data_IF_747999079979
#
_entry.id   IF_747999079979
#
_cell.length_a   1.000
_cell.length_b   1.000
_cell.length_c   1.000
_cell.angle_alpha   90.00
_cell.angle_beta   90.00
_cell.angle_gamma   90.00
#
_symmetry.space_group_name_H-M   'P 1'
#
loop_
_entity.id
_entity.type
_entity.pdbx_description
1 polymer ?
#
# COMPACT_ATOMS: atom_id res chain seq x y z
N UNK A 1 -22.91 4.06 19.27
CA UNK A 1 -22.21 5.12 18.22
C UNK A 1 -20.81 5.09 18.19
N UNK A 2 -20.05 5.36 19.10
CA UNK A 2 -18.80 5.15 19.32
C UNK A 2 -17.44 4.46 18.57
N UNK A 3 -17.92 3.26 19.06
CA UNK A 3 -16.79 2.02 18.48
C UNK A 3 -16.81 1.10 17.32
N UNK A 4 -18.24 1.99 16.23
CA UNK A 4 -18.25 1.35 14.79
C UNK A 4 -17.37 2.33 14.06
N UNK A 5 -17.03 3.65 14.45
CA UNK A 5 -16.02 4.55 13.75
C UNK A 5 -14.22 4.88 14.22
N UNK A 6 -14.69 3.99 15.42
CA UNK A 6 -12.87 3.71 15.92
C UNK A 6 -12.70 2.14 15.05
N UNK A 7 -12.80 1.57 14.45
CA UNK A 7 -12.70 0.31 13.70
C UNK A 7 -11.93 0.89 12.73
N UNK A 8 -12.63 1.50 11.66
CA UNK A 8 -11.78 1.65 10.27
C UNK A 8 -10.24 2.85 10.90
N UNK A 9 -10.22 3.64 11.63
CA UNK A 9 -9.36 4.21 12.09
C UNK A 9 -8.25 3.66 12.85
N UNK A 10 -8.79 2.42 13.96
CA UNK A 10 -7.65 1.80 14.64
C UNK A 10 -6.51 0.69 12.92
N UNK A 11 -7.69 0.31 12.05
CA UNK A 11 -7.21 -0.20 11.01
C UNK A 11 -6.12 0.57 10.27
N UNK A 12 -6.38 1.70 9.90
CA UNK A 12 -5.56 3.13 9.00
C UNK A 12 -4.18 3.01 10.22
N UNK A 13 -4.13 3.18 11.49
CA UNK A 13 -3.18 3.30 12.29
C UNK A 13 -2.68 1.64 12.54
N UNK A 14 -2.82 1.07 12.16
CA UNK A 14 -2.61 -0.13 11.78
C UNK A 14 -1.69 -0.31 10.08
N UNK A 15 -2.32 0.36 9.65
CA UNK A 15 -1.31 0.47 8.14
C UNK A 15 -0.38 1.01 7.99
N UNK A 16 -0.31 2.34 9.21
CA UNK A 16 0.63 3.33 9.43
C UNK A 16 1.91 2.27 9.76
N UNK A 17 1.39 1.94 11.33
CA UNK A 17 2.72 1.05 11.76
C UNK A 17 3.03 0.30 11.48
N UNK A 18 2.67 -0.60 10.25
CA UNK A 18 3.61 -1.65 9.45
C UNK A 18 4.29 -0.76 8.24
N UNK A 19 3.96 0.56 7.58
CA UNK A 19 4.86 1.03 7.14
C UNK A 19 6.11 1.94 8.17
N UNK A 20 5.82 1.80 9.32
CA UNK A 20 6.87 2.05 10.03
C UNK A 20 7.91 1.05 10.40
N UNK A 21 6.89 -0.22 10.72
CA UNK A 21 7.76 -1.29 10.41
C UNK A 21 9.00 -2.08 9.44
N UNK A 22 7.73 -1.64 8.15
CA UNK A 22 8.68 -1.74 6.87
C UNK A 22 10.13 -1.22 7.06
N UNK A 23 10.05 0.14 7.37
CA UNK A 23 11.63 1.21 7.60
C UNK A 23 12.80 0.46 8.14
N UNK A 24 12.43 0.16 9.56
CA UNK A 24 12.63 -0.76 10.55
C UNK A 24 13.79 -1.94 10.03
N UNK A 25 12.61 -2.70 9.37
CA UNK A 25 13.51 -4.40 8.68
C UNK A 25 14.11 -3.90 7.30
N UNK A 26 14.02 -2.50 6.99
CA UNK A 26 14.58 -2.59 5.65
C UNK A 26 16.17 -1.90 6.15
N UNK A 27 15.95 -1.30 7.26
CA UNK A 27 17.26 -1.07 7.42
C UNK A 27 18.45 -2.05 8.22
N UNK A 28 17.40 -3.26 8.54
CA UNK A 28 18.08 -4.34 9.39
C UNK A 28 18.67 -5.27 8.26
N UNK A 29 18.48 -4.93 7.16
CA UNK A 29 18.61 -5.42 5.52
C UNK A 29 17.85 -7.28 5.39
N UNK A 30 16.70 -6.58 6.24
CA UNK A 30 15.72 -7.99 5.89
C UNK A 30 14.53 -7.20 4.85
N UNK A 31 15.15 -6.83 3.60
CA UNK A 31 14.24 -6.38 2.80
C UNK A 31 13.18 -7.06 2.79
N UNK A 32 12.63 -8.78 1.80
CA UNK A 32 11.94 -9.39 2.28
C UNK A 32 10.34 -9.26 3.11
N UNK A 33 10.85 -9.33 4.29
CA UNK A 33 10.21 -8.56 5.77
C UNK A 33 9.29 -7.31 5.81
N UNK A 34 10.72 -6.20 5.04
CA UNK A 34 9.82 -5.02 4.83
C UNK A 34 8.81 -5.30 3.67
N UNK A 35 9.02 -5.71 2.18
CA UNK A 35 8.32 -5.53 1.62
C UNK A 35 6.65 -6.64 2.08
N UNK A 36 6.77 -7.10 2.45
CA UNK A 36 5.89 -8.00 3.22
C UNK A 36 4.81 -6.66 3.68
N UNK A 37 5.59 -6.09 4.94
CA UNK A 37 4.50 -4.98 5.61
C UNK A 37 4.00 -3.86 4.95
N UNK A 38 4.79 -3.44 3.79
CA UNK A 38 3.98 -2.83 2.79
C UNK A 38 3.11 -3.60 2.29
N UNK A 39 3.08 -4.71 1.75
CA UNK A 39 1.74 -5.16 1.42
C UNK A 39 0.55 -5.73 2.81
N UNK A 40 1.14 -5.88 3.49
CA UNK A 40 -0.30 -5.92 4.95
C UNK A 40 -0.66 -4.37 4.99
N UNK A 41 -0.03 -3.66 4.75
CA UNK A 41 -0.03 -2.30 5.15
C UNK A 41 -1.16 -1.83 4.16
N UNK A 42 -1.29 -2.64 2.69
CA UNK A 42 -2.27 -2.41 1.77
C UNK A 42 -3.50 -3.29 2.10
N UNK A 43 -3.18 -4.28 2.27
CA UNK A 43 -4.51 -4.48 2.88
C UNK A 43 -5.39 -4.51 3.84
N UNK A 44 -4.65 -3.66 4.83
CA UNK A 44 -5.36 -3.03 5.88
C UNK A 44 -6.31 -1.71 5.43
N UNK A 45 -5.20 -0.84 5.01
CA UNK A 45 -6.04 0.13 3.70
C UNK A 45 -7.04 0.09 2.81
N UNK A 46 -7.17 -1.85 2.56
CA UNK A 46 -8.12 -1.72 1.75
C UNK A 46 -9.44 -2.34 2.19
N UNK A 47 -9.24 -3.04 3.85
CA UNK A 47 -10.11 -3.13 4.66
C UNK A 47 -10.56 -1.70 5.24
N UNK A 48 -10.25 -0.99 5.82
CA UNK A 48 -10.46 0.36 6.43
C UNK A 48 -11.40 1.14 5.69
N UNK A 49 -10.79 1.55 4.67
CA UNK A 49 -12.07 2.32 3.54
C UNK A 49 -13.73 1.63 3.27
N UNK A 50 -13.41 0.07 3.23
CA UNK A 50 -14.33 -0.32 3.17
C UNK A 50 -15.57 -0.88 4.26
N UNK A 51 -14.86 -0.88 5.56
CA UNK A 51 -14.98 -1.14 6.78
C UNK A 51 -15.93 0.24 7.12
N UNK A 52 -15.48 1.43 6.94
CA UNK A 52 -16.18 3.44 6.58
C UNK A 52 -17.26 2.96 6.04
N UNK A 53 -17.20 2.58 4.73
CA UNK A 53 -18.39 2.59 3.70
C UNK A 53 -19.10 2.07 4.37
N UNK A 54 -19.15 0.19 4.82
CA UNK A 54 -20.38 -0.69 5.35
C UNK A 54 -20.77 0.25 6.76
N UNK A 55 -20.42 0.96 7.31
CA UNK A 55 -20.65 0.94 9.05
C UNK A 55 -21.00 2.71 8.60
N UNK A 56 -21.38 3.19 7.44
CA UNK A 56 -21.65 4.64 7.57
C UNK A 56 -21.13 5.70 8.62
N UNK A 57 -19.52 5.01 8.52
CA UNK A 57 -18.72 5.69 9.61
C UNK A 57 -17.55 6.47 9.00
N UNK A 58 -17.79 7.30 7.82
CA UNK A 58 -16.88 8.10 7.06
C UNK A 58 -16.93 9.53 7.74
N UNK A 59 -15.80 10.30 7.88
CA UNK A 59 -15.20 10.77 8.99
C UNK A 59 -14.37 11.99 8.17
N UNK A 60 -14.40 12.98 8.36
CA UNK A 60 -13.33 14.09 7.74
C UNK A 60 -11.86 13.54 8.19
N UNK A 61 -11.78 13.28 9.72
CA UNK A 61 -10.42 12.82 10.73
C UNK A 61 -9.99 11.51 10.16
N UNK A 62 -10.94 10.40 9.41
CA UNK A 62 -10.69 9.33 8.78
C UNK A 62 -9.97 9.60 8.08
N UNK A 63 -10.24 10.98 6.88
CA UNK A 63 -10.04 10.63 5.98
C UNK A 63 -8.30 11.13 5.59
N UNK A 64 -8.56 12.41 6.63
CA UNK A 64 -6.82 12.72 6.62
C UNK A 64 -6.10 11.72 7.74
N UNK A 65 -6.20 11.06 8.41
CA UNK A 65 -5.39 9.74 8.54
C UNK A 65 -5.20 8.65 8.04
N UNK A 66 -6.29 8.79 6.63
CA UNK A 66 -5.89 7.31 5.93
C UNK A 66 -4.62 8.41 5.20
N UNK A 67 -5.00 9.61 4.23
CA UNK A 67 -3.76 10.24 3.89
C UNK A 67 -2.46 10.63 4.62
N UNK A 68 -2.15 10.21 5.84
CA UNK A 68 -1.14 10.95 6.72
C UNK A 68 -0.29 9.05 6.61
N UNK A 69 -1.31 7.48 7.03
CA UNK A 69 -0.80 6.59 6.59
C UNK A 69 -0.40 6.23 5.61
N UNK A 70 -1.02 6.71 3.96
CA UNK A 70 -0.20 6.40 2.90
C UNK A 70 0.60 6.85 2.53
N UNK A 71 0.92 7.81 3.22
CA UNK A 71 2.61 8.53 2.63
C UNK A 71 3.83 7.77 3.21
N UNK A 72 2.93 7.88 4.77
CA UNK A 72 4.17 6.46 5.30
C UNK A 72 4.47 5.10 4.59
N UNK A 73 3.40 4.53 4.46
CA UNK A 73 3.17 3.05 4.33
C UNK A 73 3.77 3.00 2.81
N UNK A 74 2.81 3.90 1.75
CA UNK A 74 3.08 3.64 0.46
C UNK A 74 4.15 4.66 -0.34
N UNK A 75 4.70 5.55 0.49
CA UNK A 75 5.82 6.99 0.12
C UNK A 75 7.07 6.44 0.44
N UNK A 76 6.81 6.32 1.80
CA UNK A 76 8.50 6.66 2.75
C UNK A 76 9.01 5.10 3.47
N UNK A 77 7.85 4.48 3.58
CA UNK A 77 8.63 2.69 3.22
C UNK A 77 8.84 2.12 2.11
N UNK A 78 8.01 2.16 1.15
CA UNK A 78 9.09 1.63 -0.47
C UNK A 78 10.19 2.62 -0.74
N UNK A 79 10.30 3.67 -0.78
CA UNK A 79 11.25 4.36 -0.75
C UNK A 79 12.82 4.37 0.22
N UNK A 80 13.18 4.45 1.43
CA UNK A 80 13.97 3.21 2.20
C UNK A 80 13.83 2.17 1.80
N UNK A 81 12.97 1.17 1.45
CA UNK A 81 13.25 -0.27 0.69
C UNK A 81 14.28 -0.09 -0.33
N UNK A 82 13.81 0.43 -0.99
CA UNK A 82 14.65 0.70 -2.59
C UNK A 82 15.76 1.65 -2.30
N UNK A 83 16.11 2.61 -1.10
CA UNK A 83 17.20 3.07 -0.86
C UNK A 83 18.19 1.72 -0.57
N UNK A 84 17.80 1.12 0.35
CA UNK A 84 18.70 -0.10 1.76
C UNK A 84 18.71 -1.36 0.34
N UNK A 85 17.89 -1.46 -0.74
CA UNK A 85 18.31 -2.35 -1.59
C UNK A 85 19.06 -2.16 -3.01
N UNK A 86 18.97 -0.99 -3.27
CA UNK A 86 19.54 -0.66 -4.53
C UNK A 86 20.28 0.48 -4.66
N UNK A 87 20.14 1.48 -3.64
CA UNK A 87 20.59 3.19 -4.21
C UNK A 87 21.98 2.65 -3.10
N UNK A 88 21.67 2.12 -2.23
CA UNK A 88 22.81 2.02 -0.78
C UNK A 88 24.38 2.31 -1.33
N UNK A 89 24.51 1.91 -2.29
CA UNK A 89 25.94 2.47 -2.74
C UNK A 89 26.27 3.89 -3.23
N UNK A 90 25.30 4.40 -3.77
CA UNK A 90 25.21 5.84 -3.67
C UNK A 90 24.80 6.83 -2.52
N UNK A 91 25.20 5.96 -1.71
CA UNK A 91 25.49 7.17 -0.45
C UNK A 91 23.97 8.27 -0.10
N UNK A 92 24.57 9.20 -0.01
CA UNK A 92 23.44 10.43 0.33
C UNK A 92 23.09 10.98 -1.16
N UNK A 93 23.41 10.64 -2.07
CA UNK A 93 22.89 10.76 -3.78
C UNK A 93 22.03 9.61 -4.04
N UNK A 94 22.11 8.63 -3.48
CA UNK A 94 21.01 7.78 -3.34
C UNK A 94 19.81 7.73 -2.42
N UNK A 95 19.72 8.42 -1.44
CA UNK A 95 19.03 8.85 -0.19
C UNK A 95 18.50 10.00 -0.94
N UNK A 96 18.68 10.93 -1.87
CA UNK A 96 17.88 11.89 -2.37
C UNK A 96 17.40 11.49 -3.49
N UNK A 97 18.07 10.43 -4.34
CA UNK A 97 16.82 9.96 -5.45
C UNK A 97 15.84 9.23 -4.45
N UNK A 98 15.82 8.54 -3.89
CA UNK A 98 14.87 7.54 -2.80
C UNK A 98 13.65 8.35 -2.81
N UNK A 99 14.71 9.25 -1.47
CA UNK A 99 13.16 10.41 -1.48
C UNK A 99 12.55 11.63 -2.32
N UNK A 100 12.70 11.42 -3.77
CA UNK A 100 11.82 12.02 -4.48
C UNK A 100 10.48 11.19 -4.30
N UNK A 101 10.33 9.84 -4.01
CA UNK A 101 9.62 9.26 -4.11
C UNK A 101 8.16 9.77 -3.28
N UNK A 102 8.62 9.57 -1.64
CA UNK A 102 7.48 10.52 -0.69
C UNK A 102 7.45 11.83 -1.55
N UNK A 103 8.14 12.57 -1.87
CA UNK A 103 7.91 14.19 -2.10
C UNK A 103 6.76 14.04 -3.33
N UNK A 104 6.83 13.32 -4.16
CA UNK A 104 5.60 13.17 -5.69
C UNK A 104 4.25 12.44 -4.74
N UNK A 105 4.71 11.43 -4.19
CA UNK A 105 3.59 11.23 -3.34
C UNK A 105 2.42 11.67 -2.80
N UNK A 106 3.20 12.76 -1.83
CA UNK A 106 2.89 13.39 -0.91
C UNK A 106 1.75 14.45 -1.96
N UNK A 107 2.71 15.32 -3.00
CA UNK A 107 1.89 16.35 -3.98
C UNK A 107 0.65 15.26 -4.10
N UNK A 108 0.70 14.57 -5.12
CA UNK A 108 -0.49 13.53 -5.54
C UNK A 108 -1.19 13.71 -4.13
N UNK A 109 -0.98 12.86 -3.32
CA UNK A 109 -2.31 12.77 -1.79
C UNK A 109 -2.83 14.00 -1.89
N UNK A 110 -1.87 15.81 -2.00
CA UNK A 110 -2.43 16.86 -1.58
C UNK A 110 -3.36 17.22 -2.58
N UNK A 111 -3.15 17.21 -3.90
CA UNK A 111 -4.29 17.57 -5.22
C UNK A 111 -5.38 16.45 -4.96
N UNK A 112 -5.10 15.26 -5.09
CA UNK A 112 -6.03 14.17 -4.72
C UNK A 112 -7.67 14.48 -3.39
N UNK A 113 -6.79 15.07 -2.32
CA UNK A 113 -7.50 15.98 -1.41
C UNK A 113 -8.25 16.70 -1.72
N UNK A 114 -8.02 18.23 -2.41
CA UNK A 114 -7.92 19.00 -2.77
C UNK A 114 -9.15 18.73 -3.90
N UNK A 115 -9.03 17.92 -4.87
CA UNK A 115 -9.78 17.68 -6.13
C UNK A 115 -11.10 16.81 -5.71
N UNK A 116 -10.68 15.83 -4.80
CA UNK A 116 -12.32 15.06 -4.23
C UNK A 116 -13.67 16.19 -3.97
N UNK A 117 -13.37 17.55 -4.00
CA UNK A 117 -14.64 18.11 -3.65
C UNK A 117 -14.86 18.71 -4.81
N UNK A 118 -14.71 18.57 -5.95
CA UNK A 118 -15.60 18.28 -7.57
C UNK A 118 -16.20 17.00 -7.55
N UNK A 119 -17.28 16.76 -8.03
CA UNK A 119 -17.92 15.83 -8.32
C UNK A 119 -18.16 15.51 -9.78
N UNK A 120 -17.43 14.76 -10.44
CA UNK A 120 -18.01 14.20 -11.31
C UNK A 120 -16.45 13.58 -12.35
N UNK A 121 -15.60 13.00 -11.40
CA UNK A 121 -14.75 12.68 -12.48
C UNK A 121 -14.26 11.14 -12.38
N UNK A 122 -15.14 10.50 -13.30
CA UNK A 122 -15.04 8.76 -13.44
C UNK A 122 -13.35 8.62 -13.91
N UNK A 123 -12.34 9.09 -13.67
CA UNK A 123 -10.86 9.01 -13.82
C UNK A 123 -9.96 9.28 -12.92
N UNK A 124 -8.95 8.58 -12.77
CA UNK A 124 -8.29 9.48 -11.53
C UNK A 124 -7.15 9.54 -12.34
N UNK A 125 -6.42 10.77 -11.50
CA UNK A 125 -5.72 11.78 -12.77
C UNK A 125 -4.01 11.44 -11.47
N UNK A 126 -3.47 10.62 -12.56
CA UNK A 126 -2.06 10.09 -12.26
C UNK A 126 -1.82 8.77 -11.42
N UNK A 127 -1.31 7.45 -11.60
CA UNK A 127 -1.22 6.56 -10.73
C UNK A 127 -1.13 6.76 -8.93
N UNK A 128 -1.89 5.73 -8.40
CA UNK A 128 -2.09 5.51 -6.86
C UNK A 128 -0.86 5.40 -6.15
N UNK A 129 -0.63 5.95 -5.34
CA UNK A 129 0.33 6.24 -4.06
C UNK A 129 0.28 4.75 -3.47
N UNK A 130 -0.64 3.93 -3.69
CA UNK A 130 -0.72 2.71 -2.89
C UNK A 130 -0.42 1.66 -4.26
N UNK A 131 -0.65 1.82 -5.30
CA UNK A 131 -0.24 1.02 -6.38
C UNK A 131 1.34 0.99 -6.46
N UNK A 132 1.39 2.23 -6.94
CA UNK A 132 2.91 2.66 -7.25
C UNK A 132 4.23 1.80 -5.73
N UNK A 133 3.67 2.01 -3.95
CA UNK A 133 4.31 1.71 -3.29
C UNK A 133 4.22 0.26 -3.40
N UNK A 134 3.04 -0.54 -3.60
CA UNK A 134 2.94 -2.18 -4.11
C UNK A 134 3.94 -2.41 -4.58
N UNK A 135 3.56 -2.21 -6.05
CA UNK A 135 4.62 -2.24 -7.10
C UNK A 135 6.09 -2.45 -6.86
N UNK A 136 6.70 -1.04 -6.08
CA UNK A 136 8.24 -1.42 -5.12
C UNK A 136 8.32 -2.63 -4.70
N UNK A 137 7.16 -2.56 -3.61
CA UNK A 137 7.50 -3.56 -2.86
C UNK A 137 7.28 -4.89 -3.30
N UNK A 138 6.52 -5.43 -3.78
CA UNK A 138 6.38 -6.83 -5.23
C UNK A 138 7.96 -6.86 -6.09
N UNK A 139 8.36 -5.85 -6.43
CA UNK A 139 9.65 -5.86 -7.37
C UNK A 139 10.64 -5.85 -6.18
N UNK A 140 10.95 -5.21 -5.15
CA UNK A 140 11.77 -5.68 -4.08
C UNK A 140 11.69 -7.32 -3.45
N UNK A 141 10.86 -7.74 -3.74
CA UNK A 141 10.75 -9.26 -3.47
C UNK A 141 11.20 -10.13 -4.29
N UNK A 142 10.97 -9.65 -5.64
CA UNK A 142 12.02 -10.36 -6.65
C UNK A 142 13.27 -9.66 -7.49
N UNK A 143 13.99 -8.94 -6.32
CA UNK A 143 15.09 -8.52 -6.59
C UNK A 143 16.19 -9.33 -7.44
N UNK A 144 16.35 -10.77 -6.96
CA UNK A 144 17.69 -11.52 -7.18
C UNK A 144 17.14 -11.63 -8.96
N UNK A 145 15.80 -11.74 -9.57
CA UNK A 145 15.56 -12.12 -11.06
C UNK A 145 15.97 -10.79 -11.75
N UNK A 146 16.02 -9.57 -11.00
CA UNK A 146 15.32 -8.07 -12.12
C UNK A 146 16.62 -7.52 -11.61
N UNK A 147 17.35 -6.97 -13.05
CA UNK A 147 18.42 -6.01 -13.16
C UNK A 147 18.30 -4.41 -12.20
N UNK A 148 19.06 -4.24 -11.60
CA UNK A 148 19.24 -3.03 -10.60
C UNK A 148 19.08 -1.90 -11.91
N UNK A 149 19.33 -1.63 -13.25
CA UNK A 149 18.93 -0.92 -14.10
C UNK A 149 17.63 -0.74 -14.26
N UNK A 150 16.95 -2.00 -14.56
CA UNK A 150 15.54 -2.01 -14.47
C UNK A 150 14.61 -1.39 -13.73
N UNK A 151 15.00 -1.86 -12.19
CA UNK A 151 14.13 -1.16 -10.75
C UNK A 151 14.39 0.28 -11.07
N UNK A 152 15.56 1.02 -10.97
CA UNK A 152 15.39 2.28 -11.33
C UNK A 152 14.87 3.20 -11.89
N UNK A 153 15.04 2.49 -13.46
CA UNK A 153 13.96 2.87 -14.41
C UNK A 153 12.62 2.90 -13.68
N UNK A 154 11.81 1.62 -13.38
CA UNK A 154 10.94 1.91 -12.99
C UNK A 154 10.45 2.72 -11.62
N UNK A 155 11.10 2.50 -10.83
CA UNK A 155 11.38 3.24 -9.99
C UNK A 155 10.86 4.94 -10.36
N UNK A 156 11.65 5.42 -11.05
CA UNK A 156 11.82 7.10 -11.76
C UNK A 156 10.53 6.94 -12.48
N UNK A 157 9.79 6.23 -13.43
CA UNK A 157 9.07 5.95 -13.96
C UNK A 157 7.55 6.14 -12.57
N UNK A 158 7.86 5.91 -11.61
CA UNK A 158 6.30 5.62 -10.68
C UNK A 158 6.82 7.12 -10.36
N UNK A 159 7.56 7.65 -10.19
CA UNK A 159 7.95 9.07 -9.42
C UNK A 159 6.91 10.09 -10.52
N UNK A 160 7.36 10.12 -11.40
CA UNK A 160 6.71 10.66 -12.84
C UNK A 160 5.23 10.58 -12.79
N UNK A 161 5.01 9.08 -12.81
CA UNK A 161 3.55 8.77 -13.05
C UNK A 161 2.38 9.05 -11.97
N UNK A 162 2.77 9.34 -10.79
CA UNK A 162 2.40 9.74 -9.65
C UNK A 162 2.22 11.25 -10.17
N UNK A 163 2.82 12.15 -10.48
CA UNK A 163 2.32 13.58 -10.58
C UNK A 163 2.00 13.92 -12.04
N UNK A 164 1.69 13.10 -12.63
CA UNK A 164 1.14 13.06 -14.00
C UNK A 164 0.04 13.40 -14.09
N UNK A 165 -0.91 14.42 -15.34
CA UNK A 165 -2.06 14.53 -15.29
C UNK A 165 -2.50 13.20 -16.64
N UNK A 166 -1.94 12.33 -16.47
CA UNK A 166 -2.67 10.75 -17.23
C UNK A 166 -3.92 10.32 -16.37
N UNK A 167 -4.92 10.84 -16.98
CA UNK A 167 -6.36 10.20 -16.86
C UNK A 167 -6.26 8.58 -16.56
N UNK A 168 -6.46 7.90 -15.87
CA UNK A 168 -6.23 6.74 -15.45
C UNK A 168 -7.42 6.58 -15.22
N UNK A 169 -8.20 5.71 -15.83
CA UNK A 169 -10.03 5.57 -15.67
C UNK A 169 -10.14 5.04 -14.63
N UNK A 170 -11.09 5.61 -13.73
CA UNK A 170 -11.53 5.23 -12.20
C UNK A 170 -12.16 3.70 -12.20
N UNK A 171 -11.78 3.15 -11.72
CA UNK A 171 -12.49 2.01 -11.29
C UNK A 171 -13.62 1.60 -10.66
N UNK A 172 -14.22 3.00 -10.62
CA UNK A 172 -15.29 3.32 -9.92
C UNK A 172 -16.52 3.00 -10.35
N UNK A 173 -16.83 2.92 -11.48
CA UNK A 173 -17.78 2.23 -12.41
C UNK A 173 -18.06 1.03 -12.69
N UNK A 174 -16.89 -0.18 -12.72
CA UNK A 174 -16.74 -1.11 -12.94
C UNK A 174 -17.25 -1.58 -11.48
N UNK A 175 -18.85 -2.12 -11.29
CA UNK A 175 -19.50 -2.90 -9.77
C UNK A 175 -18.40 -3.44 -9.85
N UNK A 176 -18.00 -3.96 -8.56
CA UNK A 176 -16.77 -4.73 -8.04
C UNK A 176 -17.72 -6.10 -8.07
N UNK A 177 -17.80 -6.87 -9.12
CA UNK A 177 -17.17 -8.29 -8.87
C UNK A 177 -16.35 -8.65 -8.93
N UNK A 178 -15.13 -9.79 -8.45
CA UNK A 178 -14.60 -10.50 -9.06
C UNK A 178 -12.66 -9.86 -8.76
N UNK A 179 -12.49 -9.00 -9.41
CA UNK A 179 -11.00 -7.83 -9.87
C UNK A 179 -10.53 -8.12 -8.26
N UNK A 180 -11.27 -6.56 -7.52
CA UNK A 180 -10.80 -6.45 -6.27
C UNK A 180 -10.61 -7.43 -5.10
N UNK A 181 -11.42 -8.23 -5.43
CA UNK A 181 -11.30 -9.81 -4.67
C UNK A 181 -10.20 -10.87 -5.11
N UNK A 182 -10.02 -10.76 -6.34
CA UNK A 182 -8.85 -11.26 -6.98
C UNK A 182 -7.53 -10.91 -6.44
N UNK A 183 -7.26 -9.28 -6.57
CA UNK A 183 -6.02 -9.10 -6.12
C UNK A 183 -5.93 -9.36 -4.73
N UNK A 184 -6.90 -9.00 -3.39
CA UNK A 184 -6.96 -9.72 -2.27
C UNK A 184 -6.57 -10.87 -2.09
N UNK A 185 -7.14 -11.90 -2.90
CA UNK A 185 -6.53 -13.46 -2.65
C UNK A 185 -5.62 -13.88 -3.12
N UNK A 186 -4.92 -12.49 -4.41
CA UNK A 186 -3.73 -13.06 -5.02
C UNK A 186 -2.33 -12.80 -4.00
N UNK A 187 -2.49 -11.39 -3.24
CA UNK A 187 -1.51 -11.06 -2.19
C UNK A 187 -1.86 -11.84 -0.89
N UNK A 188 -3.32 -12.85 -0.78
CA UNK A 188 -3.31 -13.51 0.23
C UNK A 188 -2.44 -14.79 -0.20
N UNK A 189 -2.50 -15.12 -1.38
CA UNK A 189 -1.75 -16.47 -1.92
C UNK A 189 -0.40 -16.03 -1.96
N UNK A 190 -0.14 -15.07 -2.23
CA UNK A 190 1.46 -14.91 -2.55
C UNK A 190 2.20 -14.98 -0.84
N UNK A 191 1.16 -14.20 0.14
CA UNK A 191 1.90 -14.40 1.43
C UNK A 191 1.75 -16.05 2.17
N UNK A 192 0.88 -16.77 1.43
CA UNK A 192 0.88 -18.06 1.90
C UNK A 192 2.14 -19.07 1.53
N UNK A 193 1.76 -18.63 -0.12
CA UNK A 193 3.45 -19.39 -0.57
C UNK A 193 4.42 -19.15 0.40
N UNK A 194 4.24 -17.72 0.31
CA UNK A 194 5.77 -16.83 1.09
C UNK A 194 5.99 -17.41 2.73
N UNK A 195 5.06 -17.83 3.29
CA UNK A 195 4.66 -18.38 4.21
C UNK A 195 5.19 -20.06 4.57
N UNK A 196 4.58 -20.91 3.50
CA UNK A 196 5.17 -22.02 3.09
C UNK A 196 6.86 -22.21 2.97
N UNK A 197 7.45 -21.14 2.23
CA UNK A 197 8.60 -21.40 2.13
C UNK A 197 9.54 -20.92 2.79
N UNK A 198 9.57 -20.23 4.08
CA UNK A 198 10.25 -19.96 4.88
C UNK A 198 10.54 -19.21 6.02
N UNK A 199 11.17 -20.76 6.79
CA UNK A 199 10.44 -21.31 8.69
C UNK A 199 11.61 -20.23 9.48
N UNK A 200 11.29 -18.64 8.77
CA UNK A 200 12.62 -17.60 9.53
C UNK A 200 12.19 -16.54 10.08
N UNK A 201 12.30 -16.02 11.09
CA UNK A 201 11.99 -14.93 11.86
C UNK A 201 11.54 -13.66 11.32
N UNK A 202 9.66 -14.18 11.03
CA UNK A 202 8.52 -13.44 10.49
C UNK A 202 8.15 -12.23 11.44
N UNK A 203 7.98 -11.30 11.21
CA UNK A 203 7.08 -10.12 12.35
C UNK A 203 5.79 -10.86 12.64
N UNK A 204 5.75 -11.57 13.93
CA UNK A 204 4.25 -12.03 14.87
C UNK A 204 3.47 -11.28 14.20
N UNK A 205 3.42 -9.83 13.50
CA UNK A 205 2.33 -9.68 12.53
C UNK A 205 1.66 -10.30 11.58
N UNK A 206 2.25 -10.91 10.91
CA UNK A 206 1.89 -11.50 10.04
C UNK A 206 0.97 -12.96 10.67
N UNK A 207 1.10 -13.69 11.34
CA UNK A 207 0.47 -14.25 12.21
C UNK A 207 -0.98 -13.96 12.54
N UNK A 208 -1.05 -12.68 12.68
CA UNK A 208 -2.65 -12.17 12.63
C UNK A 208 -3.07 -11.17 11.73
N UNK A 209 -2.78 -10.58 11.34
CA UNK A 209 -2.71 -10.14 9.44
C UNK A 209 -3.16 -11.24 8.56
N UNK A 210 -2.73 -12.06 8.33
CA UNK A 210 -3.08 -12.92 7.53
C UNK A 210 -4.54 -13.96 7.46
N UNK A 211 -4.82 -14.05 8.85
CA UNK A 211 -5.86 -15.02 9.13
C UNK A 211 -7.08 -13.68 9.30
N UNK A 212 -6.76 -12.54 10.08
CA UNK A 212 -8.25 -11.70 9.94
C UNK A 212 -8.55 -11.04 8.27
N UNK A 213 -7.32 -10.80 7.74
CA UNK A 213 -7.74 -10.96 6.52
C UNK A 213 -8.77 -11.97 5.78
N UNK A 214 -8.21 -12.99 5.65
CA UNK A 214 -8.54 -14.35 5.03
C UNK A 214 -10.08 -14.30 5.29
N UNK A 215 -10.43 -14.43 7.05
CA UNK A 215 -11.28 -14.20 7.63
C UNK A 215 -12.51 -12.88 6.96
N UNK A 216 -11.92 -11.59 6.75
CA UNK A 216 -12.38 -10.84 6.37
C UNK A 216 -13.20 -10.83 4.81
N UNK A 217 -12.29 -11.30 3.97
CA UNK A 217 -12.28 -11.88 2.71
C UNK A 217 -13.67 -12.70 2.51
N UNK A 218 -13.67 -13.91 3.33
CA UNK A 218 -14.62 -14.83 3.13
C UNK A 218 -15.58 -14.73 4.02
N UNK A 219 -16.26 -13.66 4.65
CA UNK A 219 -17.21 -13.12 5.18
C UNK A 219 -17.72 -11.97 3.87
N UNK A 220 -17.10 -11.17 3.10
CA UNK A 220 -17.50 -10.40 2.08
C UNK A 220 -17.79 -10.94 0.98
N UNK A 221 -17.08 -12.39 0.80
CA UNK A 221 -17.77 -13.43 0.22
C UNK A 221 -19.07 -14.07 -0.20
N UNK A 222 -19.50 -14.24 1.28
CA UNK A 222 -20.44 -15.26 1.88
C UNK A 222 -21.75 -13.88 1.52
N UNK A 223 -21.61 -12.44 1.93
CA UNK A 223 -22.38 -11.38 2.02
C UNK A 223 -22.67 -11.08 0.96
N UNK A 224 -21.88 -10.99 -0.01
CA UNK A 224 -22.22 -10.97 -1.50
C UNK A 224 -23.10 -12.02 -2.83
N UNK A 225 -23.29 -12.98 -1.57
CA UNK A 225 -23.85 -14.03 -2.25
C UNK A 225 -25.45 -14.38 -1.81
N UNK A 226 -25.71 -13.18 -1.01
CA UNK A 226 -27.52 -12.83 -0.23
C UNK A 226 -27.55 -12.17 -1.39
#
# INVERSE_FOLDING_TARGET
MRIKKAIPNMLTLGNLYCGFLSIGFAANSHYKNAAILIIIGMMLDSMDGRLARIFNADSTLGKELDSLADIVTFGIAPSFLMYYTYFYQLELLGLAIAGLFPLFGAFRLARFNISSNKSSQHYFIGVPITAAGGILALLSLFNHLIPNIITAVIFTALCFLMVSKLKIPSLKDVPLPKYGTIVTIFLGCLLFILFKNTYGKFPYLIYIAAPTYIIYVLYQFVKNKK
#
